data_IF_723626067990
#
_entry.id   IF_723626067990
#
_cell.length_a   1.000
_cell.length_b   1.000
_cell.length_c   1.000
_cell.angle_alpha   90.00
_cell.angle_beta   90.00
_cell.angle_gamma   90.00
#
_symmetry.space_group_name_H-M   'P 1'
#
loop_
_entity.id
_entity.type
_entity.pdbx_description
1 polymer ?
#
# COMPACT_ATOMS: atom_id res chain seq x y z
N UNK A 1 -1.00 -21.38 17.54
CA UNK A 1 -1.47 -21.43 16.35
C UNK A 1 -0.92 -20.99 15.10
N UNK A 2 -0.43 -21.80 13.83
CA UNK A 2 0.41 -21.13 12.84
C UNK A 2 -0.76 -20.85 11.68
N UNK A 3 -0.52 -19.48 11.51
CA UNK A 3 -1.26 -18.74 10.74
C UNK A 3 -1.25 -19.98 9.06
N UNK A 4 -2.51 -19.29 8.36
CA UNK A 4 -2.73 -19.92 7.18
C UNK A 4 -1.65 -19.13 6.14
N UNK A 5 -0.34 -18.87 6.29
CA UNK A 5 -0.01 -18.35 5.35
C UNK A 5 0.35 -19.34 4.26
N UNK A 6 0.26 -18.95 2.81
CA UNK A 6 0.53 -19.83 1.86
C UNK A 6 2.38 -20.08 1.49
N UNK A 7 2.67 -21.28 1.77
CA UNK A 7 4.00 -21.42 2.20
C UNK A 7 4.44 -20.94 0.72
N UNK A 8 5.13 -19.62 1.01
CA UNK A 8 6.26 -18.91 0.65
C UNK A 8 7.74 -19.88 1.06
N UNK A 9 8.91 -20.35 -0.05
CA UNK A 9 9.86 -20.84 0.71
C UNK A 9 11.23 -19.79 1.00
N UNK A 10 11.07 -19.58 2.51
CA UNK A 10 11.87 -18.65 3.42
C UNK A 10 12.27 -19.34 3.93
N UNK A 11 13.78 -19.43 3.88
CA UNK A 11 14.57 -20.39 4.64
C UNK A 11 14.92 -19.36 6.07
N UNK A 12 15.15 -20.51 7.29
CA UNK A 12 15.28 -20.00 8.41
C UNK A 12 16.55 -18.72 8.75
N UNK A 13 17.53 -18.32 7.89
CA UNK A 13 18.77 -17.68 7.65
C UNK A 13 17.71 -16.27 6.87
N UNK A 14 17.06 -16.61 5.83
CA UNK A 14 16.04 -15.59 5.31
C UNK A 14 15.22 -14.85 5.85
N UNK A 15 14.47 -15.10 7.13
CA UNK A 15 13.33 -15.20 7.50
C UNK A 15 13.66 -13.89 8.26
N UNK A 16 15.09 -13.30 8.61
CA UNK A 16 15.28 -12.47 9.91
C UNK A 16 15.66 -10.92 8.97
N UNK A 17 15.45 -11.02 7.24
CA UNK A 17 16.31 -10.20 6.44
C UNK A 17 14.65 -9.42 5.49
N UNK A 18 14.55 -8.82 5.86
CA UNK A 18 13.01 -8.49 4.88
C UNK A 18 13.39 -8.20 3.79
N UNK A 19 14.37 -7.37 3.21
CA UNK A 19 15.08 -7.12 2.14
C UNK A 19 15.15 -8.38 0.88
N UNK A 20 15.56 -9.35 1.38
CA UNK A 20 15.69 -10.35 0.96
C UNK A 20 14.35 -11.58 0.14
N UNK A 21 13.65 -11.23 1.32
CA UNK A 21 12.19 -11.91 1.35
C UNK A 21 11.81 -10.63 0.05
N UNK A 22 11.83 -9.40 0.08
CA UNK A 22 11.38 -8.32 -0.88
C UNK A 22 12.02 -9.29 -2.59
N UNK A 23 13.30 -9.40 -2.34
CA UNK A 23 13.96 -9.36 -4.02
C UNK A 23 13.25 -10.98 -3.79
N UNK A 24 12.84 -11.80 -3.24
CA UNK A 24 11.83 -12.47 -3.85
C UNK A 24 10.90 -12.46 -5.12
N UNK A 25 9.98 -11.55 -3.91
CA UNK A 25 8.89 -11.04 -4.25
C UNK A 25 8.79 -10.10 -5.57
N UNK A 26 9.99 -9.26 -5.77
CA UNK A 26 10.02 -8.56 -7.05
C UNK A 26 10.54 -9.46 -8.38
N UNK A 27 11.35 -10.61 -7.71
CA UNK A 27 11.35 -11.79 -8.77
C UNK A 27 10.22 -12.42 -9.73
N UNK A 28 9.40 -12.84 -8.67
CA UNK A 28 8.26 -13.39 -8.61
C UNK A 28 7.08 -12.23 -9.86
N UNK A 29 6.95 -10.75 -8.83
CA UNK A 29 6.18 -9.81 -9.71
C UNK A 29 6.96 -9.82 -11.60
N UNK A 30 8.21 -9.79 -11.56
CA UNK A 30 8.79 -9.58 -12.88
C UNK A 30 8.49 -11.07 -13.59
N UNK A 31 7.92 -11.95 -13.16
CA UNK A 31 7.94 -13.43 -13.88
C UNK A 31 6.14 -13.43 -13.98
N UNK A 32 5.21 -12.23 -13.83
CA UNK A 32 4.07 -12.06 -13.46
C UNK A 32 3.45 -13.29 -12.61
N UNK A 33 4.25 -13.86 -11.63
CA UNK A 33 3.58 -14.59 -10.55
C UNK A 33 2.98 -13.55 -9.40
N UNK A 34 1.91 -12.72 -10.07
CA UNK A 34 1.90 -11.55 -8.51
C UNK A 34 0.87 -12.06 -7.62
N UNK A 35 0.21 -13.40 -7.45
CA UNK A 35 -0.25 -14.06 -6.20
C UNK A 35 1.24 -14.67 -5.42
N UNK A 36 1.95 -15.25 -5.85
CA UNK A 36 3.28 -15.54 -5.25
C UNK A 36 4.24 -14.05 -4.87
N UNK A 37 4.09 -12.76 -5.22
CA UNK A 37 4.81 -11.74 -5.58
C UNK A 37 4.60 -11.09 -3.77
N UNK A 38 2.86 -10.92 -4.23
CA UNK A 38 2.16 -10.84 -2.65
C UNK A 38 1.88 -11.10 -1.88
N UNK A 39 2.27 -12.64 -2.03
CA UNK A 39 2.67 -13.65 -0.61
C UNK A 39 3.91 -13.45 0.18
N UNK A 40 5.11 -13.00 -0.81
CA UNK A 40 6.36 -12.29 -0.41
C UNK A 40 6.22 -11.14 0.63
N UNK A 41 5.34 -10.26 0.10
CA UNK A 41 5.59 -8.82 0.59
C UNK A 41 4.23 -9.20 1.70
N UNK A 42 3.56 -10.04 1.94
CA UNK A 42 2.42 -10.20 2.82
C UNK A 42 3.41 -10.58 4.36
N UNK A 43 4.15 -11.81 3.66
CA UNK A 43 5.46 -12.19 4.94
C UNK A 43 5.53 -10.81 5.34
N UNK A 44 6.49 -9.95 4.34
CA UNK A 44 7.17 -8.93 5.33
C UNK A 44 5.80 -8.14 6.11
N UNK A 45 4.82 -8.06 5.92
CA UNK A 45 3.92 -7.59 7.02
C UNK A 45 3.44 -7.91 7.96
N UNK A 46 3.39 -9.62 7.97
CA UNK A 46 3.38 -10.17 8.99
C UNK A 46 4.35 -11.04 10.35
N UNK A 47 4.93 -10.63 9.72
CA UNK A 47 6.60 -11.13 10.35
C UNK A 47 7.47 -9.88 11.00
N UNK A 48 7.58 -8.67 10.24
CA UNK A 48 8.68 -7.76 10.79
C UNK A 48 7.40 -6.81 11.46
N UNK A 49 7.60 -5.97 12.68
CA UNK A 49 7.06 -5.30 13.53
C UNK A 49 7.24 -3.56 13.03
N UNK A 50 6.42 -2.74 12.81
CA UNK A 50 6.59 -1.42 11.82
C UNK A 50 7.64 -0.90 12.95
N UNK A 51 7.97 -0.76 13.93
CA UNK A 51 8.38 0.16 15.20
C UNK A 51 10.33 -0.20 14.53
N UNK A 52 10.41 -1.36 13.95
CA UNK A 52 11.93 -1.33 13.65
C UNK A 52 11.74 -1.67 12.50
N UNK A 53 11.12 -1.78 11.30
CA UNK A 53 11.21 -2.31 9.94
C UNK A 53 9.75 -1.03 9.46
N UNK A 54 9.15 -0.19 9.75
CA UNK A 54 8.55 0.73 9.13
C UNK A 54 8.82 1.36 7.88
N UNK A 55 10.16 1.46 6.98
CA UNK A 55 10.27 1.04 5.62
C UNK A 55 10.23 -0.27 4.80
N UNK A 56 10.70 -1.50 5.51
CA UNK A 56 10.21 -2.55 4.53
C UNK A 56 9.00 -2.74 4.74
N UNK A 57 8.36 -2.35 5.47
CA UNK A 57 6.51 -2.48 5.92
C UNK A 57 5.89 -1.85 4.56
N UNK A 58 6.52 -0.45 4.60
CA UNK A 58 6.01 0.54 3.68
C UNK A 58 6.10 0.04 2.54
N UNK A 59 7.10 -0.44 1.94
CA UNK A 59 7.44 -0.88 0.81
C UNK A 59 6.73 -2.18 0.53
N UNK A 60 6.96 -2.61 1.16
CA UNK A 60 5.79 -4.29 1.43
C UNK A 60 4.08 -3.94 0.59
N UNK A 61 3.47 -2.70 1.60
CA UNK A 61 2.08 -2.52 1.35
C UNK A 61 2.12 -1.44 -0.23
N UNK A 62 3.15 -0.87 -0.63
CA UNK A 62 2.75 -0.43 -2.01
C UNK A 62 3.55 -1.02 -3.01
N UNK A 63 4.19 -2.56 -2.93
CA UNK A 63 4.21 -3.80 -3.28
C UNK A 63 3.11 -4.27 -3.93
N UNK A 64 2.60 -4.53 -3.09
CA UNK A 64 1.02 -5.16 -2.74
C UNK A 64 0.09 -4.52 -3.97
N UNK A 65 0.15 -2.92 -3.35
CA UNK A 65 -0.75 -2.42 -4.05
C UNK A 65 -0.37 -2.64 -5.71
N UNK A 66 0.83 -1.97 -6.37
CA UNK A 66 1.33 -2.73 -7.74
C UNK A 66 1.24 -3.68 -7.98
N UNK A 67 1.55 -5.00 -7.60
CA UNK A 67 0.69 -6.47 -7.83
C UNK A 67 -0.33 -5.81 -8.83
N UNK A 68 -1.71 -5.55 -7.46
CA UNK A 68 -2.75 -5.46 -8.06
C UNK A 68 -3.21 -4.56 -9.57
N UNK A 69 -2.62 -3.63 -9.43
CA UNK A 69 -2.65 -2.43 -10.66
C UNK A 69 -2.04 -3.25 -11.41
N UNK A 70 -0.59 -3.76 -11.86
CA UNK A 70 -0.44 -4.63 -12.84
C UNK A 70 -1.49 -6.13 -13.52
N UNK A 71 -2.46 -6.26 -12.47
CA UNK A 71 -3.90 -7.45 -12.76
C UNK A 71 -5.13 -6.38 -13.06
N UNK A 72 -4.72 -5.28 -12.97
CA UNK A 72 -5.90 -4.86 -13.45
C UNK A 72 -6.98 -4.13 -12.16
N UNK A 73 -6.81 -4.79 -11.24
CA UNK A 73 -7.36 -4.78 -10.12
C UNK A 73 -7.31 -3.59 -9.43
N UNK A 74 -7.43 -2.27 -9.86
CA UNK A 74 -7.57 -0.87 -9.54
C UNK A 74 -8.20 -0.95 -7.94
N UNK A 75 -9.34 -1.75 -7.69
CA UNK A 75 -9.74 -1.32 -6.09
C UNK A 75 -9.08 -1.82 -4.93
N UNK A 76 -8.58 -2.85 -5.54
CA UNK A 76 -7.83 -3.86 -4.22
C UNK A 76 -5.80 -2.40 -4.18
N UNK A 77 -5.67 -2.22 -5.57
CA UNK A 77 -4.26 -1.65 -5.73
C UNK A 77 -4.81 -0.19 -4.66
N UNK A 78 -5.83 0.83 -4.85
CA UNK A 78 -6.04 1.87 -4.35
C UNK A 78 -6.27 1.65 -2.72
N UNK A 79 -6.84 0.79 -2.31
CA UNK A 79 -7.02 0.17 -0.49
C UNK A 79 -5.06 0.15 -0.09
N UNK A 80 -4.59 -0.79 -0.70
CA UNK A 80 -3.41 -0.99 -0.29
C UNK A 80 -2.50 0.72 -0.41
N UNK A 81 -2.63 1.44 -1.88
CA UNK A 81 -2.18 2.60 -1.80
C UNK A 81 -2.19 3.80 -0.76
N UNK A 82 -3.75 3.86 -0.01
CA UNK A 82 -4.34 4.66 1.13
C UNK A 82 -3.39 4.17 2.18
N UNK A 83 -3.23 3.24 2.31
CA UNK A 83 -2.72 2.31 3.91
C UNK A 83 -1.12 2.80 3.86
N UNK A 84 -0.29 3.07 2.38
CA UNK A 84 1.03 3.67 2.51
C UNK A 84 0.94 4.99 2.37
N UNK A 85 -0.25 5.72 2.03
CA UNK A 85 -0.18 7.24 2.24
C UNK A 85 -0.79 7.47 3.89
N UNK A 86 -1.89 6.71 4.44
CA UNK A 86 -2.35 6.99 5.81
C UNK A 86 -1.42 6.41 7.30
N UNK A 87 -0.71 5.56 6.79
CA UNK A 87 -0.31 4.89 7.99
C UNK A 87 1.58 4.77 8.15
N UNK A 88 1.76 5.66 7.01
CA UNK A 88 3.86 5.87 6.88
C UNK A 88 4.12 6.94 6.74
N UNK A 89 5.52 7.55 7.08
CA UNK A 89 5.86 8.29 6.59
C UNK A 89 6.93 8.65 5.73
N UNK A 90 7.51 7.40 5.42
CA UNK A 90 8.38 7.20 4.21
C UNK A 90 8.11 7.46 2.55
N UNK A 91 8.72 8.45 2.25
CA UNK A 91 8.71 9.08 1.25
C UNK A 91 8.57 8.54 -0.13
N UNK A 92 9.75 7.78 -0.14
CA UNK A 92 9.33 7.01 -2.06
C UNK A 92 7.92 6.36 -1.55
N UNK A 93 7.76 5.26 -1.16
CA UNK A 93 6.84 4.34 -1.34
C UNK A 93 5.41 5.54 -1.32
N UNK A 94 5.62 6.50 -0.66
CA UNK A 94 4.50 7.38 -0.44
C UNK A 94 3.76 8.03 -2.26
N UNK A 95 5.07 8.63 -2.55
CA UNK A 95 5.37 9.49 -4.05
C UNK A 95 4.62 8.20 -4.92
N UNK A 96 5.27 7.43 -4.62
CA UNK A 96 5.15 6.45 -6.17
C UNK A 96 3.40 5.95 -6.36
N UNK A 97 2.94 5.42 -4.71
CA UNK A 97 1.75 4.98 -4.65
C UNK A 97 0.88 6.19 -5.26
N UNK A 98 1.06 7.78 -4.78
CA UNK A 98 0.35 8.74 -5.31
C UNK A 98 0.08 8.82 -6.95
N UNK A 99 1.30 8.36 -7.38
CA UNK A 99 1.57 8.55 -9.24
C UNK A 99 0.82 7.22 -9.44
N UNK A 100 0.60 6.40 -8.93
CA UNK A 100 0.00 5.00 -9.63
C UNK A 100 -1.33 5.10 -9.02
N UNK A 101 -1.47 5.86 -8.33
CA UNK A 101 -3.33 6.55 -7.90
C UNK A 101 -3.65 7.15 -9.17
N UNK A 102 -2.72 8.11 -9.43
CA UNK A 102 -3.65 9.01 -10.57
C UNK A 102 -3.46 8.47 -11.71
N UNK A 103 -2.56 7.93 -11.97
CA UNK A 103 -2.35 6.64 -13.95
C UNK A 103 -4.42 5.89 -12.86
N UNK A 104 -4.54 4.91 -12.35
CA UNK A 104 -5.48 4.63 -12.36
C UNK A 104 -6.69 5.48 -12.13
N UNK A 105 -7.08 6.84 -11.57
CA UNK A 105 -7.61 7.90 -12.07
C UNK A 105 -8.02 8.28 -13.35
N UNK A 106 -6.74 8.40 -14.00
CA UNK A 106 -6.80 8.77 -15.16
C UNK A 106 -7.63 7.49 -15.87
N UNK A 107 -7.08 6.33 -15.75
CA UNK A 107 -7.67 5.32 -16.57
C UNK A 107 -9.53 5.18 -16.22
N UNK A 108 -9.46 4.99 -14.58
CA UNK A 108 -11.09 4.81 -14.48
C UNK A 108 -11.44 5.97 -13.36
N UNK A 109 -11.47 7.00 -14.31
CA UNK A 109 -12.26 8.62 -13.50
C UNK A 109 -13.26 7.94 -12.04
N UNK A 110 -14.27 7.17 -12.77
CA UNK A 110 -15.21 6.91 -11.74
C UNK A 110 -14.86 5.83 -10.39
N UNK A 111 -13.42 6.02 -10.36
CA UNK A 111 -13.01 5.43 -8.96
C UNK A 111 -11.96 6.47 -8.05
N UNK A 112 -12.35 7.90 -8.66
CA UNK A 112 -11.72 9.00 -8.27
C UNK A 112 -12.64 9.19 -7.18
N UNK A 113 -11.80 9.70 -5.89
CA UNK A 113 -12.55 10.09 -4.87
C UNK A 113 -13.67 10.96 -5.45
N UNK A 114 -14.94 11.44 -4.65
CA UNK A 114 -15.10 12.78 -4.81
C UNK A 114 -14.61 13.69 -3.85
N UNK A 115 -14.58 14.90 -4.18
CA UNK A 115 -13.85 16.03 -3.40
C UNK A 115 -14.98 15.96 -2.60
N UNK A 116 -15.26 15.80 -1.30
CA UNK A 116 -16.11 16.40 -0.20
C UNK A 116 -15.55 17.98 0.09
N UNK A 117 -16.56 18.39 -0.61
CA UNK A 117 -16.27 20.05 -0.48
C UNK A 117 -16.94 20.76 0.63
N UNK A 118 -15.14 20.41 1.99
CA UNK A 118 -15.97 20.93 2.58
C UNK A 118 -16.09 22.26 2.89
N UNK A 119 -17.33 22.63 2.87
CA UNK A 119 -17.94 23.90 2.99
C UNK A 119 -17.56 24.75 4.50
N UNK A 120 -16.48 25.25 4.39
CA UNK A 120 -16.31 26.36 5.54
C UNK A 120 -17.99 27.05 5.86
N UNK A 121 -18.48 26.50 6.36
CA UNK A 121 -19.66 27.17 7.06
C UNK A 121 -18.55 28.61 8.12
N UNK A 122 -18.64 28.79 7.24
CA UNK A 122 -18.19 30.64 7.48
C UNK A 122 -19.97 31.15 8.58
N UNK A 123 -19.55 30.75 9.90
CA UNK A 123 -20.32 31.50 10.81
C UNK A 123 -20.54 32.48 10.62
N UNK A 124 -20.92 33.39 10.07
CA UNK A 124 -21.36 34.26 10.18
C UNK A 124 -22.07 35.20 11.23
N UNK A 125 -21.13 35.33 12.27
CA UNK A 125 -21.76 36.20 13.09
C UNK A 125 -22.81 37.21 13.23
N UNK A 126 -23.80 37.16 12.94
CA UNK A 126 -24.50 38.15 12.90
C UNK A 126 -24.50 39.19 14.19
N UNK A 127 -24.03 40.04 14.09
CA UNK A 127 -24.04 40.95 14.67
C UNK A 127 -25.44 41.34 15.52
N UNK A 128 -25.68 40.71 16.55
CA UNK A 128 -27.23 41.40 17.22
C UNK A 128 -26.79 42.28 18.58
N UNK A 129 -27.01 43.56 17.57
CA UNK A 129 -26.90 44.84 18.69
C UNK A 129 -27.78 44.53 20.00
N UNK A 130 -26.81 44.70 21.29
CA UNK A 130 -27.17 45.39 22.23
C UNK A 130 -25.67 46.50 22.93
#
# INVERSE_FOLDING_TARGET
MISCASAVKVSVEEEQYPKIIAEKGYTEFGNKNYKTAIAYYQYIIDNFDRENYAKDVAWAYYEIGFCYYYQKKYEEALKYFDIVLNNFTVLPPKILAQKVMQDIYEEKPKLKPMEVIEEEIEVIEENIDS
#
